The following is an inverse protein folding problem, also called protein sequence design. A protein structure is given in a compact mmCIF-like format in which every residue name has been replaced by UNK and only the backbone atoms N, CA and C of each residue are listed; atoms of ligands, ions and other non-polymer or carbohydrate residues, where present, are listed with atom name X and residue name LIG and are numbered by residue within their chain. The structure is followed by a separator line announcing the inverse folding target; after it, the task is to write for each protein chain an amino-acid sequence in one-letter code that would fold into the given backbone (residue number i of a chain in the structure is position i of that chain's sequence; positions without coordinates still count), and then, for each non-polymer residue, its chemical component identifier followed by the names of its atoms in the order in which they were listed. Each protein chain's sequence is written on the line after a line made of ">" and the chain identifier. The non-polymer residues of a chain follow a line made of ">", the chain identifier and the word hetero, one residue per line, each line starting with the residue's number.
data_IF_856898604648
#
_entry.id   IF_856898604648
#
_cell.length_a   1.000
_cell.length_b   1.000
_cell.length_c   1.000
_cell.angle_alpha   90.00
_cell.angle_beta   90.00
_cell.angle_gamma   90.00
#
_symmetry.space_group_name_H-M   'P 1'
#
loop_
_entity.id
_entity.type
_entity.pdbx_description
1 polymer ?
#
# COMPACT_ATOMS: atom_id res chain seq x y z
N UNK A 1 -17.28 32.34 -63.48
CA UNK A 1 -15.41 32.27 -62.90
C UNK A 1 -15.65 31.86 -62.00
N UNK A 2 -15.25 30.92 -61.41
CA UNK A 2 -15.20 30.02 -59.54
C UNK A 2 -14.02 30.61 -59.37
N UNK A 3 -13.65 31.23 -58.49
CA UNK A 3 -12.10 31.73 -57.41
C UNK A 3 -12.31 30.31 -56.80
N UNK A 4 -11.38 29.63 -57.24
CA UNK A 4 -10.83 28.26 -56.71
C UNK A 4 -10.10 29.21 -55.62
N UNK A 5 -10.59 28.99 -53.93
CA UNK A 5 -9.78 29.59 -52.84
C UNK A 5 -9.58 28.36 -52.52
N UNK A 6 -8.05 28.17 -52.29
CA UNK A 6 -7.17 27.63 -51.95
C UNK A 6 -7.20 26.95 -49.98
N UNK A 7 -7.67 25.39 -49.99
CA UNK A 7 -7.85 25.12 -48.91
C UNK A 7 -7.08 25.18 -47.86
N UNK A 8 -5.55 25.37 -48.10
CA UNK A 8 -4.30 25.77 -47.17
C UNK A 8 -4.40 27.01 -47.02
N UNK A 9 -5.31 27.72 -47.51
CA UNK A 9 -5.39 29.48 -46.85
C UNK A 9 -6.35 29.05 -45.30
N UNK A 10 -7.37 28.24 -45.86
CA UNK A 10 -8.41 28.32 -44.36
C UNK A 10 -7.61 27.53 -43.13
N UNK A 11 -6.97 26.65 -43.17
CA UNK A 11 -6.26 25.85 -42.28
C UNK A 11 -5.17 26.97 -41.23
N UNK A 12 -4.78 27.97 -42.12
CA UNK A 12 -3.51 29.16 -41.60
C UNK A 12 -4.48 30.23 -41.00
N UNK A 13 -5.84 30.38 -40.92
CA UNK A 13 -6.48 31.52 -40.27
C UNK A 13 -7.16 31.15 -39.12
N UNK A 14 -7.34 29.85 -38.51
CA UNK A 14 -7.82 29.00 -37.45
C UNK A 14 -7.02 29.15 -36.90
N UNK A 15 -5.62 29.63 -36.79
CA UNK A 15 -4.29 29.33 -35.39
C UNK A 15 -3.74 30.57 -35.70
N UNK A 16 -4.00 32.18 -36.11
CA UNK A 16 -3.52 33.22 -35.34
C UNK A 16 -4.08 34.13 -34.34
N UNK A 17 -3.22 33.95 -33.25
CA UNK A 17 -3.82 34.27 -31.72
C UNK A 17 -4.47 35.29 -32.10
N UNK A 18 -5.40 36.17 -31.16
CA UNK A 18 -6.05 37.15 -31.38
C UNK A 18 -5.32 38.47 -30.92
N UNK A 19 -5.16 39.71 -32.06
CA UNK A 19 -4.43 40.53 -31.36
C UNK A 19 -4.10 40.90 -30.08
N UNK A 20 -5.20 40.84 -29.66
CA UNK A 20 -5.50 41.54 -28.17
C UNK A 20 -4.94 40.86 -27.42
N UNK A 21 -5.31 39.79 -27.27
CA UNK A 21 -4.35 38.27 -26.68
C UNK A 21 -2.96 38.53 -26.80
N UNK A 22 -2.54 38.61 -27.91
CA UNK A 22 -1.20 38.68 -28.70
C UNK A 22 -0.33 40.00 -27.47
N UNK A 23 -1.11 41.47 -27.63
CA UNK A 23 -0.39 42.45 -27.24
C UNK A 23 -0.86 42.17 -25.87
N UNK A 24 -1.57 41.88 -25.17
CA UNK A 24 -1.56 41.51 -23.17
C UNK A 24 -0.18 40.70 -22.87
N UNK A 25 0.07 40.04 -23.75
CA UNK A 25 0.74 38.35 -23.85
C UNK A 25 2.60 39.40 -24.19
N UNK A 26 2.48 40.36 -25.05
CA UNK A 26 3.76 41.30 -24.75
C UNK A 26 4.21 42.05 -23.81
N UNK A 27 3.02 42.80 -23.61
CA UNK A 27 3.18 43.63 -22.41
C UNK A 27 3.19 43.20 -20.50
N UNK A 28 2.66 41.96 -20.67
CA UNK A 28 3.14 40.92 -19.37
C UNK A 28 4.57 40.75 -19.48
N UNK A 29 5.11 40.52 -20.74
CA UNK A 29 6.81 40.02 -20.81
C UNK A 29 7.43 41.49 -21.21
N UNK A 30 6.60 42.05 -20.94
CA UNK A 30 7.96 43.28 -20.91
C UNK A 30 8.75 43.72 -19.54
N UNK A 31 8.27 43.37 -18.58
CA UNK A 31 9.33 43.15 -17.37
C UNK A 31 10.00 41.78 -17.54
N UNK A 32 11.64 42.88 -17.02
CA UNK A 32 12.42 41.78 -17.31
C UNK A 32 12.59 40.57 -15.84
N UNK A 33 12.14 41.34 -14.67
CA UNK A 33 11.61 40.54 -13.51
C UNK A 33 10.90 39.44 -13.78
N UNK A 34 9.95 39.32 -14.52
CA UNK A 34 9.25 38.64 -15.06
C UNK A 34 9.65 37.44 -16.06
N UNK A 35 10.88 37.83 -16.79
CA UNK A 35 11.32 36.87 -17.49
C UNK A 35 12.37 36.15 -16.96
N UNK A 36 13.24 36.55 -16.03
CA UNK A 36 13.68 36.42 -14.84
C UNK A 36 12.93 35.19 -14.35
N UNK A 37 11.73 35.11 -13.69
CA UNK A 37 11.32 34.54 -13.01
C UNK A 37 10.77 33.16 -13.87
N UNK A 38 10.43 33.44 -15.13
CA UNK A 38 9.83 32.03 -16.03
C UNK A 38 11.20 31.32 -16.25
N UNK A 39 11.73 31.95 -16.55
CA UNK A 39 13.33 30.98 -16.65
C UNK A 39 13.80 30.34 -15.23
N UNK A 40 13.62 31.54 -14.17
CA UNK A 40 14.33 30.37 -13.33
C UNK A 40 13.27 29.55 -12.73
N UNK A 41 11.80 29.56 -13.01
CA UNK A 41 10.50 28.91 -12.60
C UNK A 41 10.73 27.55 -13.65
N UNK A 42 11.24 27.51 -14.44
CA UNK A 42 11.72 26.32 -15.74
C UNK A 42 12.74 25.49 -15.63
N UNK A 43 13.65 25.47 -14.61
CA UNK A 43 14.67 24.94 -14.16
C UNK A 43 13.79 23.96 -12.88
N UNK A 44 12.96 24.57 -12.51
CA UNK A 44 12.77 23.68 -11.15
C UNK A 44 11.51 24.45 -10.60
N UNK A 45 11.37 23.66 -9.55
CA UNK A 45 9.61 23.97 -9.05
C UNK A 45 10.28 24.92 -7.71
N UNK A 46 10.06 26.21 -7.35
CA UNK A 46 10.90 26.92 -6.78
C UNK A 46 9.41 27.74 -5.68
N UNK A 47 10.20 27.73 -4.41
CA UNK A 47 9.24 28.85 -3.70
C UNK A 47 9.01 30.29 -3.79
N UNK A 48 8.10 30.85 -3.59
CA UNK A 48 8.05 32.19 -3.73
C UNK A 48 9.03 33.25 -3.20
N UNK A 49 9.52 32.48 -1.53
CA UNK A 49 10.00 33.00 -1.33
C UNK A 49 11.92 32.64 -1.72
N UNK A 50 12.39 31.55 -2.25
CA UNK A 50 12.74 31.01 -3.16
C UNK A 50 13.28 32.08 -3.97
N UNK A 51 12.29 32.42 -5.06
CA UNK A 51 12.86 33.21 -6.43
C UNK A 51 12.38 34.49 -5.79
N UNK A 52 12.33 35.08 -4.60
CA UNK A 52 12.53 36.57 -4.66
C UNK A 52 14.49 36.29 -3.93
N UNK A 53 14.35 36.14 -2.87
CA UNK A 53 16.34 35.65 -2.88
C UNK A 53 16.97 35.43 -4.15
N UNK A 54 16.95 34.24 -5.18
CA UNK A 54 17.49 34.49 -6.38
C UNK A 54 17.45 35.66 -7.28
N UNK A 55 16.14 36.24 -7.21
CA UNK A 55 15.65 37.85 -8.00
C UNK A 55 16.78 38.68 -7.65
N UNK A 56 16.85 38.79 -6.09
CA UNK A 56 17.26 40.10 -4.97
C UNK A 56 16.50 40.79 -4.91
N UNK A 57 14.96 40.41 -4.86
CA UNK A 57 13.23 41.54 -4.79
C UNK A 57 12.77 41.05 -3.59
N UNK A 58 12.00 41.77 -3.40
CA UNK A 58 11.19 41.74 -2.18
C UNK A 58 9.94 40.56 -2.19
N UNK A 59 9.96 39.61 -1.37
CA UNK A 59 8.91 38.53 -1.61
C UNK A 59 7.22 39.09 -2.02
N UNK A 60 7.15 40.40 -1.42
CA UNK A 60 5.74 40.81 -2.26
C UNK A 60 5.17 41.22 -3.36
N UNK A 61 6.84 41.54 -4.35
CA UNK A 61 7.13 41.98 -5.47
C UNK A 61 6.77 40.90 -6.34
N UNK A 62 7.73 39.55 -6.07
CA UNK A 62 7.57 38.59 -6.41
C UNK A 62 6.21 37.66 -6.65
N UNK A 63 5.95 37.74 -5.34
CA UNK A 63 4.33 37.51 -5.15
C UNK A 63 3.22 37.81 -6.33
N UNK A 64 3.34 39.37 -6.26
CA UNK A 64 2.43 39.83 -7.40
C UNK A 64 2.67 39.36 -8.88
N UNK A 65 4.05 39.33 -8.92
CA UNK A 65 4.38 39.00 -10.56
C UNK A 65 4.26 37.40 -10.72
N UNK A 66 4.45 36.58 -10.14
CA UNK A 66 3.59 35.18 -9.74
C UNK A 66 2.19 34.98 -9.77
N UNK A 67 1.28 36.39 -9.45
CA UNK A 67 -0.06 35.90 -9.71
C UNK A 67 -0.44 36.54 -11.03
N UNK A 68 0.54 37.38 -11.87
CA UNK A 68 0.35 37.81 -13.05
C UNK A 68 0.41 36.47 -14.18
N UNK A 69 1.71 36.11 -13.72
CA UNK A 69 1.78 35.43 -14.76
C UNK A 69 1.07 33.98 -14.84
N UNK A 70 0.55 33.67 -12.91
CA UNK A 70 -0.67 33.15 -13.38
C UNK A 70 -1.50 32.73 -13.46
N UNK A 71 -2.11 34.05 -13.62
CA UNK A 71 -3.37 34.57 -14.35
C UNK A 71 -3.23 34.41 -15.98
N UNK A 72 -2.34 35.02 -16.53
CA UNK A 72 -1.80 34.16 -17.79
C UNK A 72 -1.69 32.84 -18.46
N UNK A 73 -1.53 32.05 -17.47
CA UNK A 73 -1.50 30.36 -17.68
C UNK A 73 -0.04 30.23 -17.80
N UNK A 74 0.61 31.03 -17.60
CA UNK A 74 2.59 30.86 -17.90
C UNK A 74 3.09 30.13 -16.54
N UNK A 75 2.64 30.10 -15.61
CA UNK A 75 3.64 29.37 -14.25
C UNK A 75 1.53 28.88 -13.38
N UNK A 76 2.76 27.73 -13.19
CA UNK A 76 1.44 26.65 -12.25
C UNK A 76 1.77 26.78 -10.61
N UNK A 77 0.79 27.42 -9.51
CA UNK A 77 1.46 27.39 -8.20
C UNK A 77 0.99 25.80 -7.33
N UNK A 78 1.63 25.21 -7.37
CA UNK A 78 1.03 24.29 -6.08
C UNK A 78 1.30 24.75 -4.75
N UNK A 79 0.57 24.18 -4.04
CA UNK A 79 0.35 24.34 -2.30
C UNK A 79 0.75 23.05 -2.05
N UNK A 80 1.76 23.25 -1.07
CA UNK A 80 2.49 22.02 -0.34
C UNK A 80 2.62 22.69 1.20
N UNK A 81 1.67 22.32 1.71
CA UNK A 81 1.38 22.79 3.64
C UNK A 81 1.61 24.38 3.42
N UNK A 82 2.87 25.18 4.32
CA UNK A 82 3.01 26.29 3.87
C UNK A 82 3.57 27.28 2.82
N UNK A 83 3.82 26.31 1.80
CA UNK A 83 4.81 26.69 0.88
C UNK A 83 4.12 26.52 -0.59
N UNK A 84 4.16 27.87 -1.35
CA UNK A 84 3.73 27.99 -3.10
C UNK A 84 4.83 27.61 -3.58
N UNK A 85 4.57 26.58 -4.48
CA UNK A 85 5.71 26.35 -5.31
C UNK A 85 5.29 26.41 -6.40
N UNK A 86 6.18 27.57 -7.69
CA UNK A 86 5.98 27.81 -9.06
C UNK A 86 6.26 26.98 -9.81
N UNK A 87 6.24 26.57 -11.05
CA UNK A 87 7.11 26.35 -11.84
C UNK A 87 5.62 26.26 -13.45
N UNK A 88 7.31 26.71 -14.34
CA UNK A 88 6.56 26.80 -15.54
C UNK A 88 4.96 25.81 -16.43
N UNK A 89 4.18 26.48 -16.90
CA UNK A 89 3.03 25.94 -17.10
C UNK A 89 3.51 25.11 -18.82
N UNK A 90 3.82 23.70 -18.94
CA UNK A 90 4.31 23.12 -20.15
C UNK A 90 2.73 22.50 -21.02
N UNK A 91 1.67 22.17 -20.55
CA UNK A 91 0.55 22.22 -20.92
C UNK A 91 -0.04 22.44 -21.68
N UNK A 92 0.30 21.85 -23.46
CA UNK A 92 -0.43 22.19 -24.49
C UNK A 92 0.52 22.82 -25.49
N UNK A 93 2.04 22.73 -25.42
CA UNK A 93 3.02 23.46 -26.38
C UNK A 93 3.26 25.22 -25.37
N UNK A 94 4.87 25.02 -25.98
CA UNK A 94 4.77 26.64 -25.06
C UNK A 94 4.76 27.33 -26.58
N UNK A 95 3.94 28.65 -26.34
CA UNK A 95 4.03 29.99 -27.34
C UNK A 95 5.03 30.32 -27.89
N UNK A 96 5.33 30.71 -29.25
CA UNK A 96 7.23 31.24 -29.77
C UNK A 96 7.26 32.72 -28.61
N UNK A 97 6.45 33.77 -28.18
CA UNK A 97 6.40 34.60 -28.10
C UNK A 97 6.98 34.20 -25.96
N UNK A 98 6.59 33.25 -25.40
CA UNK A 98 7.12 32.46 -24.13
C UNK A 98 8.21 31.78 -24.71
N UNK A 99 8.63 31.13 -25.61
CA UNK A 99 9.81 30.34 -25.56
C UNK A 99 10.95 31.54 -26.22
N UNK A 100 11.03 32.52 -26.34
CA UNK A 100 11.88 34.14 -26.43
C UNK A 100 12.05 34.52 -25.18
N UNK A 101 11.03 35.10 -24.34
CA UNK A 101 10.44 35.24 -22.58
C UNK A 101 11.72 34.27 -22.27
N UNK A 102 10.96 33.02 -21.99
CA UNK A 102 12.37 31.97 -21.57
C UNK A 102 13.53 32.32 -22.19
N UNK A 103 14.23 31.87 -23.21
CA UNK A 103 14.90 32.48 -23.46
C UNK A 103 16.22 33.68 -22.96
N UNK A 104 15.31 34.92 -22.89
CA UNK A 104 15.81 35.75 -22.30
C UNK A 104 16.01 35.98 -21.39
N UNK A 105 14.78 35.28 -20.47
CA UNK A 105 14.99 35.45 -19.26
C UNK A 105 16.41 34.51 -18.46
N UNK A 106 16.47 33.08 -19.42
CA UNK A 106 17.84 32.47 -19.33
C UNK A 106 19.15 33.62 -19.19
N UNK A 107 19.28 34.07 -20.67
CA UNK A 107 20.42 34.89 -20.42
C UNK A 107 20.40 36.35 -19.79
N UNK A 108 19.61 36.57 -18.95
CA UNK A 108 19.61 38.02 -17.44
C UNK A 108 20.09 37.29 -16.70
N UNK A 109 19.23 35.33 -15.82
CA UNK A 109 19.88 35.26 -15.26
C UNK A 109 21.17 34.70 -14.80
N UNK A 110 22.14 34.06 -15.72
CA UNK A 110 23.06 34.14 -16.56
C UNK A 110 24.50 35.27 -16.54
N UNK A 111 23.46 36.15 -16.94
CA UNK A 111 24.69 37.49 -16.68
C UNK A 111 24.44 37.88 -15.12
N UNK A 112 23.22 37.29 -14.27
CA UNK A 112 24.00 37.81 -13.21
C UNK A 112 23.44 37.05 -11.69
N UNK A 113 24.25 35.52 -12.47
CA UNK A 113 24.69 34.41 -11.76
C UNK A 113 23.20 33.35 -10.93
N UNK A 114 22.03 33.90 -11.23
CA UNK A 114 20.72 33.39 -10.23
C UNK A 114 20.54 32.13 -10.84
N UNK A 115 20.53 32.19 -11.95
CA UNK A 115 20.49 30.50 -12.82
C UNK A 115 21.42 29.11 -11.89
N UNK A 116 22.37 29.75 -11.92
CA UNK A 116 23.52 28.72 -11.29
C UNK A 116 23.05 28.59 -9.81
N UNK A 117 22.91 29.47 -9.34
CA UNK A 117 22.25 29.56 -7.69
C UNK A 117 20.81 28.25 -7.72
N UNK A 118 20.32 28.68 -8.32
CA UNK A 118 19.11 27.35 -8.29
C UNK A 118 19.20 26.29 -7.47
N UNK A 119 20.39 25.44 -8.14
CA UNK A 119 21.08 24.20 -7.36
C UNK A 119 21.39 24.25 -6.17
N UNK A 120 22.07 25.48 -5.19
CA UNK A 120 22.25 25.35 -4.74
C UNK A 120 21.33 25.69 -3.00
N UNK A 121 19.94 26.45 -4.20
CA UNK A 121 18.71 26.68 -3.34
C UNK A 121 17.75 25.62 -2.92
N UNK A 122 17.64 24.65 -4.04
CA UNK A 122 17.24 23.21 -3.76
C UNK A 122 18.20 22.54 -3.17
N UNK A 123 19.15 22.24 -3.18
CA UNK A 123 20.54 21.86 -1.91
C UNK A 123 20.24 22.19 -1.01
N UNK A 124 19.76 23.31 -0.28
CA UNK A 124 19.62 23.60 0.80
C UNK A 124 18.20 23.10 1.39
N UNK A 125 17.39 23.17 0.89
CA UNK A 125 15.79 22.10 1.32
C UNK A 125 16.45 20.80 1.76
N UNK A 126 16.99 19.75 0.62
CA UNK A 126 17.61 18.83 1.03
C UNK A 126 18.70 18.72 2.57
N UNK A 127 19.44 19.56 2.43
CA UNK A 127 20.59 19.83 3.61
C UNK A 127 19.27 19.72 5.08
N UNK A 128 18.41 20.91 4.99
CA UNK A 128 17.32 21.30 6.01
C UNK A 128 16.82 19.94 6.64
N UNK A 129 16.16 19.43 5.32
CA UNK A 129 15.07 17.66 5.39
C UNK A 129 16.13 17.01 6.08
N UNK A 130 17.59 16.55 5.68
CA UNK A 130 18.72 15.92 6.40
C UNK A 130 19.21 16.12 7.60
N UNK A 131 19.76 17.58 7.67
CA UNK A 131 19.30 17.66 9.19
C UNK A 131 18.32 17.70 10.47
N UNK A 132 17.04 18.11 10.27
CA UNK A 132 15.70 17.31 10.63
C UNK A 132 15.46 16.10 11.40
N UNK A 133 15.97 15.23 10.21
CA UNK A 133 16.25 13.82 10.72
C UNK A 133 17.38 13.40 11.45
N UNK A 134 18.38 13.89 10.99
CA UNK A 134 19.87 13.71 12.35
C UNK A 134 19.69 14.33 13.54
N UNK A 135 18.88 15.18 13.95
CA UNK A 135 18.56 15.58 14.94
C UNK A 135 17.35 14.68 15.65
N UNK A 136 16.30 13.92 15.02
CA UNK A 136 15.18 13.20 14.93
C UNK A 136 15.59 11.75 15.77
N UNK A 137 16.87 11.60 15.84
CA UNK A 137 17.37 10.32 16.10
C UNK A 137 17.60 9.75 17.48
N UNK A 138 17.10 10.96 18.31
CA UNK A 138 17.25 10.65 19.44
C UNK A 138 15.81 10.18 20.55
N UNK A 139 15.09 9.61 19.58
CA UNK A 139 14.21 8.54 20.21
C UNK A 139 14.84 7.16 20.76
N UNK A 140 14.34 6.56 21.88
CA UNK A 140 14.39 5.35 22.22
C UNK A 140 13.96 4.31 21.02
N UNK A 141 14.48 2.99 20.44
CA UNK A 141 14.36 2.31 19.79
C UNK A 141 13.29 1.67 20.60
N UNK A 142 11.99 1.94 19.56
CA UNK A 142 10.48 1.11 19.76
C UNK A 142 10.78 -0.72 19.48
N UNK A 143 10.63 -1.11 20.28
CA UNK A 143 10.40 -2.77 19.72
C UNK A 143 9.05 -3.06 19.97
N UNK A 144 8.80 -3.62 18.86
CA UNK A 144 7.14 -4.17 18.16
C UNK A 144 7.08 -3.69 17.02
N UNK A 145 5.98 -4.12 16.39
CA UNK A 145 5.57 -3.86 15.04
C UNK A 145 5.22 -2.36 15.06
N UNK A 146 5.88 -1.63 13.95
CA UNK A 146 5.20 -0.02 13.88
C UNK A 146 3.83 0.17 13.53
N UNK A 147 3.41 1.06 14.15
CA UNK A 147 2.09 2.07 14.18
C UNK A 147 1.18 1.83 12.58
N UNK A 148 2.25 1.88 11.88
CA UNK A 148 1.95 1.99 10.18
C UNK A 148 1.69 0.48 9.40
N UNK A 149 1.66 -0.58 10.49
CA UNK A 149 2.18 -2.14 10.38
C UNK A 149 0.68 -2.45 9.22
N UNK A 150 -0.31 -2.17 9.43
CA UNK A 150 -1.50 -2.17 8.36
C UNK A 150 -1.33 -1.61 7.08
N UNK A 151 -0.94 -0.12 6.70
CA UNK A 151 -0.39 0.40 5.53
C UNK A 151 0.38 -0.24 4.85
N UNK A 152 1.41 -0.32 5.72
CA UNK A 152 2.63 -1.78 5.39
C UNK A 152 1.96 -3.09 3.83
N UNK A 153 0.84 -3.76 4.77
CA UNK A 153 0.38 -4.68 4.46
C UNK A 153 -0.57 -4.24 3.72
N UNK A 154 -0.84 -3.53 3.58
CA UNK A 154 -1.65 -2.76 2.19
C UNK A 154 -1.24 -2.40 1.59
N UNK A 155 -0.49 -2.29 1.08
CA UNK A 155 0.31 -2.42 0.35
C UNK A 155 1.49 -3.50 -0.14
N UNK A 156 1.96 -4.41 0.26
CA UNK A 156 1.96 -5.63 0.17
C UNK A 156 1.30 -6.48 -0.50
N UNK A 157 -0.45 -6.13 0.26
CA UNK A 157 -1.92 -6.51 -0.57
C UNK A 157 -1.55 -7.55 -1.95
N UNK A 158 -1.29 -6.82 -3.12
CA UNK A 158 -1.53 -6.41 -4.68
C UNK A 158 -0.40 -7.45 -4.96
N UNK A 159 0.54 -8.06 -4.09
CA UNK A 159 1.41 -8.87 -4.76
C UNK A 159 1.07 -10.57 -4.40
N UNK A 160 -0.06 -10.88 -3.67
CA UNK A 160 -0.48 -12.02 -3.03
C UNK A 160 -1.25 -12.09 -3.85
N UNK A 161 -1.57 -12.77 -5.02
CA UNK A 161 -2.41 -13.81 -5.97
C UNK A 161 -3.88 -14.61 -5.09
N UNK A 162 -3.96 -14.83 -4.48
CA UNK A 162 -4.55 -15.66 -4.07
C UNK A 162 -5.48 -14.86 -2.62
N UNK A 163 -6.05 -13.68 -2.73
CA UNK A 163 -6.60 -13.11 -1.25
C UNK A 163 -7.71 -12.87 -1.37
N UNK A 164 -8.77 -13.01 -1.91
CA UNK A 164 -10.26 -13.31 -2.47
C UNK A 164 -11.39 -12.99 -0.28
N UNK A 165 -10.70 -14.46 0.42
CA UNK A 165 -11.16 -14.79 1.58
C UNK A 165 -10.41 -15.66 2.33
N UNK A 166 -9.62 -14.95 3.71
CA UNK A 166 -9.36 -15.60 5.08
C UNK A 166 -10.56 -15.95 5.78
N UNK A 167 -9.78 -17.06 6.09
CA UNK A 167 -10.78 -17.54 7.83
C UNK A 167 -9.46 -17.36 8.93
N UNK A 168 -10.25 -17.11 10.20
CA UNK A 168 -9.33 -16.65 11.63
C UNK A 168 -10.70 -17.78 12.40
N UNK A 169 -9.62 -18.86 12.78
CA UNK A 169 -10.45 -19.97 13.84
C UNK A 169 -9.87 -20.05 14.92
N UNK A 170 -10.62 -19.59 15.82
CA UNK A 170 -10.80 -18.79 17.55
C UNK A 170 -9.93 -17.73 17.48
N UNK A 171 -10.27 -17.01 16.74
CA UNK A 171 -10.57 -15.27 16.28
C UNK A 171 -9.85 -14.44 17.70
N UNK A 172 -10.39 -15.26 18.83
CA UNK A 172 -10.43 -14.67 20.11
C UNK A 172 -10.54 -13.25 20.32
N UNK A 173 -10.38 -12.14 20.64
CA UNK A 173 -9.74 -10.65 20.57
C UNK A 173 -9.66 -10.22 19.54
N UNK A 174 -9.06 -10.71 18.18
CA UNK A 174 -9.37 -10.49 17.21
C UNK A 174 -8.02 -9.67 16.49
N UNK A 175 -6.77 -10.22 17.36
CA UNK A 175 -5.69 -9.28 17.40
C UNK A 175 -4.74 -9.90 15.73
N UNK A 176 -5.02 -10.93 15.13
CA UNK A 176 -4.67 -11.50 14.00
C UNK A 176 -5.31 -10.46 12.73
N UNK A 177 -6.65 -10.16 13.05
CA UNK A 177 -7.40 -9.43 11.97
C UNK A 177 -7.01 -8.13 11.44
N UNK A 178 -5.90 -7.35 12.58
CA UNK A 178 -4.80 -6.41 12.59
C UNK A 178 -4.05 -6.49 11.13
N UNK A 179 -3.82 -7.68 10.64
CA UNK A 179 -2.85 -8.20 9.63
C UNK A 179 -3.92 -8.89 8.71
N UNK A 180 -4.75 -9.34 9.28
CA UNK A 180 -5.86 -10.04 7.95
C UNK A 180 -7.15 -9.16 6.75
N UNK A 181 -7.14 -8.50 7.90
CA UNK A 181 -8.38 -7.01 7.60
C UNK A 181 -7.75 -6.19 6.17
N UNK A 182 -6.38 -5.83 6.13
CA UNK A 182 -5.61 -4.93 5.18
C UNK A 182 -5.28 -6.11 4.00
N UNK A 183 -4.75 -7.49 4.57
CA UNK A 183 -4.46 -7.85 3.12
C UNK A 183 -5.18 -8.63 2.14
N UNK A 184 -6.90 -9.50 2.97
CA UNK A 184 -7.64 -9.61 2.06
C UNK A 184 -8.96 -9.13 1.95
N UNK A 185 -9.63 -9.47 0.99
CA UNK A 185 -10.89 -8.32 0.75
C UNK A 185 -11.96 -9.05 1.34
N UNK A 186 -11.98 -9.95 2.24
CA UNK A 186 -12.87 -10.09 3.08
C UNK A 186 -11.89 -11.40 4.36
N UNK A 187 -12.26 -11.24 5.55
CA UNK A 187 -11.96 -12.16 6.42
C UNK A 187 -13.52 -12.46 7.13
N UNK A 188 -13.40 -14.00 7.33
CA UNK A 188 -14.36 -15.00 8.29
C UNK A 188 -13.94 -15.29 9.82
N UNK A 189 -13.76 -14.61 10.81
CA UNK A 189 -13.60 -14.54 11.91
C UNK A 189 -14.68 -15.72 12.89
N UNK A 190 -14.01 -16.36 13.32
CA UNK A 190 -14.60 -17.79 14.19
C UNK A 190 -13.86 -17.41 15.72
N UNK A 191 -15.47 -17.66 16.37
CA UNK A 191 -14.99 -17.87 17.98
C UNK A 191 -16.10 -18.75 18.37
N UNK A 192 -15.96 -19.68 19.46
CA UNK A 192 -17.00 -20.06 19.89
C UNK A 192 -17.30 -19.51 21.00
N UNK A 193 -16.51 -18.84 22.13
CA UNK A 193 -16.21 -17.85 23.08
C UNK A 193 -17.42 -16.24 22.56
N UNK A 194 -18.26 -16.25 22.85
CA UNK A 194 -19.12 -14.94 23.15
C UNK A 194 -18.41 -13.51 23.92
N UNK A 195 -17.97 -13.58 24.50
CA UNK A 195 -17.36 -12.71 25.68
C UNK A 195 -15.87 -11.95 24.26
N UNK A 196 -15.24 -13.36 23.87
CA UNK A 196 -13.88 -13.17 23.05
C UNK A 196 -14.84 -11.96 21.83
N UNK A 197 -15.46 -12.76 21.17
CA UNK A 197 -15.84 -11.63 20.02
C UNK A 197 -16.58 -10.62 19.93
N UNK A 198 -17.25 -10.49 21.56
CA UNK A 198 -17.49 -9.16 22.17
C UNK A 198 -16.32 -7.91 21.96
N UNK A 199 -15.04 -8.50 22.16
CA UNK A 199 -13.89 -8.09 22.33
C UNK A 199 -13.29 -7.38 20.85
N UNK A 200 -13.70 -8.69 20.00
CA UNK A 200 -13.28 -8.50 18.51
C UNK A 200 -14.04 -7.62 18.09
N UNK A 201 -15.35 -7.45 18.15
CA UNK A 201 -16.25 -6.53 17.22
C UNK A 201 -15.98 -5.03 17.76
N UNK A 202 -15.55 -5.05 19.09
CA UNK A 202 -14.80 -3.54 19.25
C UNK A 202 -13.58 -3.63 18.90
N UNK A 203 -12.49 -4.39 18.41
CA UNK A 203 -11.49 -3.76 17.76
C UNK A 203 -12.01 -3.37 16.57
N UNK A 204 -12.66 -4.48 15.57
CA UNK A 204 -13.08 -4.41 14.67
C UNK A 204 -14.09 -3.25 14.18
N UNK A 205 -14.63 -2.44 15.01
CA UNK A 205 -15.21 -1.34 15.01
C UNK A 205 -13.94 0.37 15.00
N UNK A 206 -13.28 -0.26 16.07
CA UNK A 206 -12.20 0.83 16.12
C UNK A 206 -11.81 0.92 15.15
N UNK A 207 -10.83 -0.03 14.51
CA UNK A 207 -9.69 -0.34 13.53
C UNK A 207 -10.88 0.27 12.26
N UNK A 208 -12.06 0.32 11.65
CA UNK A 208 -12.54 0.56 10.60
C UNK A 208 -12.73 -0.58 10.18
N UNK A 209 -12.26 -1.53 10.55
CA UNK A 209 -12.39 -3.34 9.51
C UNK A 209 -13.56 -3.17 8.60
N UNK A 210 -14.16 -2.76 7.50
CA UNK A 210 -15.25 -2.79 7.30
C UNK A 210 -15.42 -4.49 6.28
N UNK A 211 -14.37 -4.93 6.18
CA UNK A 211 -14.25 -6.66 5.35
C UNK A 211 -14.14 -7.80 6.20
N UNK A 212 -14.32 -7.66 7.34
CA UNK A 212 -15.01 -8.93 8.77
C UNK A 212 -16.24 -8.95 8.85
N UNK A 213 -16.26 -10.31 8.64
CA UNK A 213 -17.50 -10.53 9.25
C UNK A 213 -17.02 -12.04 10.71
N UNK A 214 -17.85 -11.33 11.52
CA UNK A 214 -17.78 -12.34 12.85
C UNK A 214 -18.82 -13.26 13.08
N UNK A 215 -18.28 -14.60 13.58
CA UNK A 215 -19.52 -16.03 13.44
C UNK A 215 -18.76 -16.39 14.50
N UNK A 216 -19.82 -16.23 16.20
CA UNK A 216 -19.92 -17.48 16.84
C UNK A 216 -20.32 -18.70 16.68
N UNK A 217 -19.82 -19.69 16.77
CA UNK A 217 -19.65 -20.85 16.49
C UNK A 217 -18.46 -21.72 16.71
N UNK A 218 -18.96 -23.00 16.58
CA UNK A 218 -18.01 -24.28 15.78
C UNK A 218 -17.30 -24.32 14.64
N UNK A 219 -16.40 -24.85 14.32
CA UNK A 219 -15.75 -25.05 12.80
C UNK A 219 -16.38 -25.25 12.06
N UNK A 220 -16.64 -26.38 12.40
CA UNK A 220 -17.89 -27.12 11.24
C UNK A 220 -19.67 -26.70 11.62
N UNK A 221 -19.94 -25.57 12.27
CA UNK A 221 -21.14 -25.44 12.66
C UNK A 221 -21.96 -25.02 11.42
N UNK A 222 -23.26 -25.45 11.80
CA UNK A 222 -24.11 -24.21 10.72
C UNK A 222 -24.19 -23.05 10.47
N UNK A 223 -23.37 -21.77 11.25
CA UNK A 223 -23.32 -20.85 11.55
C UNK A 223 -22.19 -20.52 10.42
N UNK A 224 -21.04 -20.88 11.13
CA UNK A 224 -19.81 -20.84 9.72
C UNK A 224 -20.01 -21.56 8.34
N UNK A 225 -21.33 -22.32 8.10
CA UNK A 225 -21.13 -22.95 6.87
C UNK A 225 -21.87 -22.37 6.31
N UNK A 226 -23.55 -21.53 6.77
CA UNK A 226 -24.14 -20.27 6.00
C UNK A 226 -22.83 -18.98 5.71
N UNK A 227 -22.56 -18.33 7.06
CA UNK A 227 -21.57 -17.63 6.33
C UNK A 227 -21.15 -17.84 5.42
N UNK A 228 -19.89 -18.95 5.53
CA UNK A 228 -19.36 -18.97 3.97
C UNK A 228 -19.94 -19.48 2.65
N UNK A 229 -21.54 -19.72 2.57
CA UNK A 229 -22.31 -20.03 1.72
C UNK A 229 -22.85 -18.31 0.92
N UNK A 230 -22.72 -17.37 2.18
CA UNK A 230 -23.05 -16.27 2.12
C UNK A 230 -22.07 -15.29 1.20
N UNK A 231 -20.85 -15.60 1.72
CA UNK A 231 -19.67 -14.96 0.76
C UNK A 231 -19.47 -15.79 -0.04
N UNK A 232 -20.12 -16.44 -0.81
CA UNK A 232 -20.45 -16.97 -2.19
C UNK A 232 -18.58 -17.39 -2.68
N UNK A 233 -17.89 -18.31 -1.80
CA UNK A 233 -17.00 -18.70 -2.03
C UNK A 233 -17.07 -20.66 -1.54
N UNK A 234 -16.28 -21.06 -2.06
CA UNK A 234 -15.96 -22.66 -2.22
C UNK A 234 -15.10 -23.06 -1.42
N UNK A 235 -14.48 -21.93 0.04
CA UNK A 235 -13.70 -22.30 0.64
C UNK A 235 -12.72 -20.87 0.81
N UNK A 236 -11.97 -20.63 1.91
CA UNK A 236 -10.93 -19.99 1.95
C UNK A 236 -9.69 -20.18 1.70
N UNK A 237 -9.45 -19.00 0.87
CA UNK A 237 -7.30 -18.60 0.23
C UNK A 237 -6.72 -19.28 1.30
N UNK A 238 -6.94 -18.87 2.23
CA UNK A 238 -5.79 -19.15 3.12
C UNK A 238 -7.21 -19.22 5.05
N UNK A 239 -6.65 -20.36 6.02
CA UNK A 239 -7.07 -20.82 6.98
C UNK A 239 -6.20 -20.61 7.92
N UNK A 240 -6.53 -19.17 8.56
CA UNK A 240 -5.24 -19.22 9.82
C UNK A 240 -5.69 -19.90 11.11
N UNK A 241 -4.99 -20.73 12.19
CA UNK A 241 -5.68 -21.28 13.95
C UNK A 241 -4.40 -21.00 14.40
N UNK A 242 -4.57 -19.54 15.40
CA UNK A 242 -3.55 -19.49 16.09
C UNK A 242 -3.93 -19.33 17.73
N UNK A 243 -2.64 -20.47 17.90
CA UNK A 243 -2.74 -21.23 19.46
C UNK A 243 -4.60 -22.11 19.68
N UNK A 244 -4.66 -22.36 18.76
CA UNK A 244 -6.28 -23.32 19.37
C UNK A 244 -5.95 -24.81 19.01
N UNK A 245 -5.35 -25.25 18.67
CA UNK A 245 -5.04 -27.14 18.91
C UNK A 245 -4.69 -27.20 19.82
N UNK A 246 -4.02 -26.67 21.00
CA UNK A 246 -3.46 -27.10 22.45
C UNK A 246 -4.98 -26.89 23.32
N UNK A 247 -5.68 -26.49 22.77
CA UNK A 247 -7.17 -25.92 23.31
C UNK A 247 -8.27 -27.54 22.98
N UNK A 248 -7.75 -28.39 22.07
CA UNK A 248 -8.63 -29.04 21.37
C UNK A 248 -8.76 -30.23 21.84
N UNK A 249 -9.07 -31.08 22.52
CA UNK A 249 -9.39 -32.62 22.81
C UNK A 249 -8.73 -33.53 21.80
N UNK A 250 -9.33 -33.42 20.39
CA UNK A 250 -9.13 -34.21 19.38
C UNK A 250 -8.34 -33.17 18.11
N UNK A 251 -6.65 -32.60 18.65
CA UNK A 251 -5.77 -31.89 17.56
C UNK A 251 -6.16 -32.50 16.14
N UNK A 252 -6.22 -33.92 16.23
CA UNK A 252 -6.08 -33.80 14.89
C UNK A 252 -7.49 -33.66 13.46
N UNK A 253 -8.34 -34.35 14.58
CA UNK A 253 -9.72 -34.27 13.90
C UNK A 253 -10.13 -32.22 13.82
N UNK A 254 -9.73 -31.89 15.43
CA UNK A 254 -9.99 -30.03 15.00
C UNK A 254 -9.05 -29.98 13.36
N UNK A 255 -7.58 -29.88 13.39
CA UNK A 255 -7.11 -30.03 12.09
C UNK A 255 -7.66 -30.11 10.99
N UNK A 256 -8.69 -31.07 10.93
CA UNK A 256 -9.09 -32.11 9.41
C UNK A 256 -10.42 -30.83 9.07
N UNK A 257 -11.19 -30.36 10.57
CA UNK A 257 -12.06 -29.68 10.54
C UNK A 257 -11.96 -27.93 10.09
N UNK A 258 -10.90 -27.41 10.39
CA UNK A 258 -10.02 -26.36 10.28
C UNK A 258 -9.31 -26.40 8.46
N UNK A 259 -9.23 -27.74 8.09
CA UNK A 259 -8.78 -27.62 6.50
C UNK A 259 -9.77 -27.58 5.92
N UNK A 260 -11.00 -28.45 5.86
CA UNK A 260 -12.22 -28.31 5.21
C UNK A 260 -13.08 -27.01 5.17
N UNK A 261 -12.31 -26.12 5.71
CA UNK A 261 -12.84 -24.68 5.36
C UNK A 261 -12.06 -23.64 4.07
N UNK A 262 -10.54 -24.44 4.25
CA UNK A 262 -10.00 -24.36 2.90
C UNK A 262 -10.70 -24.74 1.16
N UNK A 263 -10.46 -23.63 0.34
CA UNK A 263 -11.17 -24.19 -1.38
C UNK A 263 -9.66 -25.40 -1.35
N UNK A 264 -9.90 -26.59 -2.35
CA UNK A 264 -8.98 -26.87 -3.03
C UNK A 264 -7.46 -25.98 -3.37
N UNK A 265 -6.51 -26.23 -3.26
CA UNK A 265 -4.98 -25.10 -3.23
C UNK A 265 -5.29 -24.49 -2.53
N UNK A 266 -5.89 -24.08 -1.14
CA UNK A 266 -6.35 -23.18 -0.30
C UNK A 266 -4.85 -23.35 0.97
N UNK A 267 -4.40 -22.67 1.15
CA UNK A 267 -3.00 -22.67 2.15
C UNK A 267 -3.97 -22.53 3.63
N UNK A 268 -3.50 -23.75 4.57
CA UNK A 268 -3.76 -23.97 6.34
C UNK A 268 -2.43 -23.69 6.83
N UNK A 269 -2.55 -22.51 8.00
CA UNK A 269 -1.21 -21.80 8.75
C UNK A 269 -2.27 -22.55 10.44
N UNK A 270 -1.27 -22.65 10.64
CA UNK A 270 -1.53 -22.71 12.22
C UNK A 270 -0.19 -22.50 12.80
N UNK A 271 -0.74 -21.24 14.03
CA UNK A 271 0.56 -21.27 15.01
C UNK A 271 0.35 -21.83 16.14
N UNK A 272 1.02 -22.79 16.34
CA UNK A 272 0.71 -23.22 17.75
C UNK A 272 1.89 -23.29 19.34
N UNK A 273 2.19 -24.06 20.13
CA UNK A 273 2.91 -24.03 20.92
C UNK A 273 3.83 -25.39 20.40
N UNK A 274 5.38 -25.35 20.52
CA UNK A 274 6.36 -26.37 20.30
C UNK A 274 6.04 -27.03 21.72
N UNK A 275 6.54 -28.50 22.19
CA UNK A 275 6.87 -28.82 23.44
C UNK A 275 7.67 -27.84 24.19
N UNK A 276 6.75 -28.03 25.80
CA UNK A 276 7.47 -27.26 26.52
C UNK A 276 6.43 -28.40 27.97
N UNK A 277 7.34 -27.40 29.18
CA UNK A 277 6.88 -28.21 30.51
C UNK A 277 6.31 -27.69 31.53
N UNK A 278 5.77 -26.22 30.95
CA UNK A 278 5.20 -25.12 32.08
C UNK A 278 3.91 -25.37 32.07
N UNK A 279 3.13 -26.32 33.14
CA UNK A 279 2.38 -26.60 34.04
C UNK A 279 1.24 -25.22 34.76
N UNK A 280 2.52 -24.24 34.85
CA UNK A 280 1.74 -23.13 35.40
C UNK A 280 0.72 -22.13 34.21
N UNK A 281 1.41 -22.06 32.80
CA UNK A 281 0.84 -21.36 31.77
C UNK A 281 0.32 -22.48 31.43
N UNK A 282 0.09 -23.75 31.62
CA UNK A 282 -1.37 -24.89 31.03
C UNK A 282 -2.41 -24.31 31.99
N UNK A 283 -2.18 -24.54 33.22
CA UNK A 283 -2.86 -23.98 34.42
C UNK A 283 -3.86 -22.69 34.47
N UNK A 284 -3.24 -21.57 34.24
CA UNK A 284 -3.34 -20.18 33.55
C UNK A 284 -4.41 -20.22 32.37
N UNK A 285 -3.98 -20.84 31.07
CA UNK A 285 -4.51 -20.85 30.20
C UNK A 285 -5.34 -21.75 29.73
N UNK A 286 -6.11 -22.86 30.88
CA UNK A 286 -6.81 -24.05 30.39
C UNK A 286 -6.28 -24.92 29.34
N UNK A 287 -5.03 -24.56 29.07
CA UNK A 287 -5.22 -25.76 27.56
C UNK A 287 -4.84 -27.30 28.29
N UNK A 288 -5.04 -28.29 27.24
CA UNK A 288 -5.50 -29.49 27.42
C UNK A 288 -3.94 -29.73 27.34
N UNK A 289 -2.67 -29.41 26.55
CA UNK A 289 -1.73 -30.03 25.74
C UNK A 289 -0.52 -29.05 25.34
N UNK A 290 0.54 -29.19 26.13
CA UNK A 290 1.71 -28.71 26.55
C UNK A 290 2.51 -28.61 25.11
N UNK A 291 2.18 -28.52 23.83
CA UNK A 291 2.41 -28.21 22.65
C UNK A 291 2.16 -29.21 22.02
N UNK A 292 3.09 -29.41 21.06
CA UNK A 292 3.49 -30.39 19.67
C UNK A 292 4.85 -30.22 19.38
N UNK A 293 5.35 -31.80 18.98
CA UNK A 293 6.15 -31.94 18.33
C UNK A 293 6.06 -31.71 16.87
N UNK A 294 7.19 -31.00 15.89
CA UNK A 294 7.17 -30.73 14.34
C UNK A 294 6.26 -32.46 13.75
N UNK A 295 6.85 -33.38 14.27
CA UNK A 295 6.47 -34.38 13.20
C UNK A 295 4.61 -34.85 14.00
N UNK A 296 4.17 -34.58 14.93
CA UNK A 296 3.44 -34.78 15.36
C UNK A 296 2.17 -34.03 14.42
N UNK A 297 2.42 -32.54 14.54
CA UNK A 297 1.75 -31.48 13.68
C UNK A 297 2.22 -31.87 12.03
N UNK A 298 2.88 -32.84 11.62
CA UNK A 298 3.09 -33.31 10.05
C UNK A 298 2.14 -34.61 10.21
N UNK A 299 2.11 -35.09 11.35
CA UNK A 299 1.05 -36.96 10.83
C UNK A 299 -0.32 -35.86 11.07
N UNK A 300 -0.55 -35.34 11.66
CA UNK A 300 -1.93 -34.09 11.51
C UNK A 300 -2.29 -33.85 10.23
N UNK A 301 -1.25 -33.08 9.90
CA UNK A 301 -1.52 -32.35 8.14
C UNK A 301 -1.82 -33.55 7.55
N UNK A 302 -1.20 -34.94 7.26
CA UNK A 302 -1.29 -35.97 6.34
C UNK A 302 -2.88 -36.68 6.86
N UNK A 303 -3.13 -36.68 8.16
CA UNK A 303 -4.43 -37.03 8.25
C UNK A 303 -5.71 -36.29 8.22
N UNK A 304 -5.38 -34.89 8.07
CA UNK A 304 -6.29 -34.18 7.62
C UNK A 304 -6.69 -34.17 6.03
N UNK A 305 -5.52 -34.05 5.48
CA UNK A 305 -5.31 -34.39 3.84
C UNK A 305 -4.85 -33.56 3.16
N UNK A 306 -3.85 -32.79 3.93
CA UNK A 306 -3.48 -31.87 3.72
C UNK A 306 -1.68 -32.12 3.24
N UNK A 307 -0.88 -31.07 1.91
CA UNK A 307 -0.14 -31.52 1.24
C UNK A 307 0.62 -30.34 1.58
N UNK A 308 2.21 -30.83 1.13
CA UNK A 308 3.27 -29.77 1.39
C UNK A 308 3.36 -29.14 2.84
N UNK A 309 2.78 -30.18 3.69
CA UNK A 309 3.34 -29.41 5.22
C UNK A 309 4.67 -29.48 5.35
N UNK A 310 5.07 -27.85 5.89
CA UNK A 310 6.21 -27.64 6.29
C UNK A 310 5.71 -26.93 7.80
N UNK A 311 7.19 -27.57 8.92
CA UNK A 311 6.69 -26.94 10.14
C UNK A 311 8.22 -26.07 10.66
N UNK A 312 8.08 -25.39 11.42
CA UNK A 312 9.10 -24.49 11.84
C UNK A 312 8.91 -23.83 12.77
N UNK A 313 9.96 -23.86 13.49
CA UNK A 313 10.10 -22.98 14.54
C UNK A 313 9.91 -21.38 14.61
N UNK A 314 9.58 -20.90 15.49
CA UNK A 314 9.34 -18.98 15.10
C UNK A 314 10.17 -18.89 16.12
N UNK A 315 10.94 -17.59 15.64
CA UNK A 315 12.71 -17.27 16.52
C UNK A 315 11.69 -16.72 18.13
N UNK A 316 12.25 -16.67 18.99
CA UNK A 316 11.67 -16.07 20.73
C UNK A 316 12.02 -14.56 20.04
N UNK A 317 12.70 -13.86 19.40
CA UNK A 317 12.44 -12.72 19.34
C UNK A 317 11.32 -11.95 18.49
N UNK A 318 10.49 -12.71 17.81
CA UNK A 318 9.07 -12.67 16.81
C UNK A 318 7.81 -13.29 17.94
N UNK A 319 7.93 -13.84 18.93
CA UNK A 319 7.26 -14.42 19.79
C UNK A 319 6.15 -12.74 20.43
N UNK A 320 5.18 -12.96 20.89
CA UNK A 320 4.58 -11.94 21.39
C UNK A 320 5.15 -11.48 22.77
N UNK A 321 4.56 -10.45 22.98
CA UNK A 321 4.50 -10.01 24.59
C UNK A 321 3.83 -10.83 25.94
N UNK A 322 2.98 -11.70 25.19
CA UNK A 322 2.07 -12.39 26.16
C UNK A 322 3.02 -13.42 27.71
N UNK A 323 2.30 -14.09 28.18
CA UNK A 323 2.52 -15.11 29.42
C UNK A 323 3.42 -16.16 29.07
N UNK A 324 3.10 -16.45 27.69
CA UNK A 324 3.00 -17.66 26.40
C UNK A 324 4.66 -17.50 25.74
N UNK A 325 5.15 -15.99 25.84
CA UNK A 325 6.49 -15.56 25.61
C UNK A 325 7.47 -16.63 25.65
N UNK A 326 7.50 -17.08 26.59
CA UNK A 326 9.23 -17.99 27.17
C UNK A 326 9.13 -19.75 26.55
N UNK A 327 7.47 -19.86 26.59
CA UNK A 327 7.58 -21.76 25.65
C UNK A 327 7.74 -21.16 24.01
N UNK A 328 8.54 -21.86 23.32
CA UNK A 328 8.45 -22.46 22.33
C UNK A 328 7.32 -22.10 21.66
N UNK A 329 7.40 -21.65 20.31
CA UNK A 329 5.86 -21.69 19.19
C UNK A 329 6.46 -22.14 17.96
N UNK A 330 5.68 -22.67 17.40
CA UNK A 330 5.76 -23.64 16.31
C UNK A 330 4.36 -23.14 15.25
N UNK A 331 5.17 -22.97 13.75
CA UNK A 331 3.90 -22.58 12.46
C UNK A 331 4.37 -24.11 11.63
N UNK A 332 2.89 -24.43 11.42
CA UNK A 332 2.64 -25.31 10.60
C UNK A 332 1.80 -24.54 9.27
N UNK A 333 2.93 -25.10 7.87
CA UNK A 333 2.37 -24.48 6.87
C UNK A 333 2.02 -25.77 5.85
N UNK A 334 0.53 -25.62 5.45
CA UNK A 334 0.05 -26.63 4.37
C UNK A 334 -1.39 -26.21 3.84
N UNK A 335 -1.33 -27.00 2.58
CA UNK A 335 -2.12 -26.66 1.37
C UNK A 335 -3.30 -28.03 1.53
N UNK A 336 -4.56 -27.58 1.14
CA UNK A 336 -5.50 -28.46 0.99
C UNK A 336 -5.30 -28.88 -0.72
N UNK A 337 -5.27 -30.38 -0.83
CA UNK A 337 -5.32 -30.73 -2.18
C UNK A 337 -5.80 -30.27 -3.32
N UNK A 338 -5.35 -29.77 -4.54
CA UNK A 338 -5.83 -29.15 -5.57
C UNK A 338 -6.32 -29.71 -6.39
N UNK A 339 -7.57 -29.68 -6.89
CA UNK A 339 -7.98 -30.40 -8.00
C UNK A 339 -6.95 -30.56 -9.61
N UNK A 340 -6.72 -31.34 -9.66
CA UNK A 340 -5.19 -31.70 -11.11
C UNK A 340 -6.43 -31.23 -12.04
N UNK A 341 -7.66 -31.21 -12.44
CA UNK A 341 -7.78 -30.47 -13.61
C UNK A 341 -7.34 -29.35 -14.45
N UNK A 342 -6.55 -28.68 -13.73
CA UNK A 342 -6.00 -27.24 -14.30
C UNK A 342 -5.04 -27.38 -15.66
N UNK A 343 -3.88 -28.55 -14.95
CA UNK A 343 -2.70 -28.34 -15.43
C UNK A 343 -2.76 -29.90 -16.26
N UNK A 344 -3.79 -30.72 -16.32
CA UNK A 344 -3.48 -31.62 -17.50
C UNK A 344 -4.51 -30.75 -18.67
N UNK A 345 -5.29 -29.54 -18.62
CA UNK A 345 -5.52 -28.63 -19.81
C UNK A 345 -5.15 -27.91 -20.62
N UNK A 346 -3.91 -27.44 -19.74
CA UNK A 346 -2.90 -26.62 -20.10
C UNK A 346 -1.96 -27.32 -21.27
N UNK A 347 -1.61 -28.60 -20.44
CA UNK A 347 -0.50 -29.73 -20.98
C UNK A 347 -1.21 -30.04 -22.63
N UNK A 348 -2.78 -30.43 -22.37
CA UNK A 348 -3.16 -31.25 -23.95
C UNK A 348 -3.46 -30.36 -24.51
N UNK A 349 -3.91 -28.84 -24.19
CA UNK A 349 -3.61 -27.96 -25.32
C UNK A 349 -2.47 -27.59 -26.24
N UNK A 350 -1.38 -27.29 -25.39
CA UNK A 350 0.02 -27.26 -25.73
C UNK A 350 0.50 -28.47 -26.73
N UNK A 351 0.28 -30.00 -26.34
CA UNK A 351 0.47 -30.29 -26.99
C UNK A 351 -0.30 -30.90 -28.24
N UNK A 352 -1.50 -30.40 -28.71
CA UNK A 352 -2.50 -30.23 -29.46
C UNK A 352 -2.03 -29.13 -30.28
N UNK A 353 -1.20 -28.31 -30.30
CA UNK A 353 -0.98 -26.78 -31.14
C UNK A 353 0.53 -27.48 -31.53
N UNK A 354 1.35 -28.62 -31.20
CA UNK A 354 2.39 -28.97 -31.57
C UNK A 354 2.06 -29.73 -32.78
N UNK A 355 1.09 -31.01 -32.71
CA UNK A 355 0.92 -31.89 -33.60
C UNK A 355 -0.07 -31.05 -34.89
N UNK A 356 -0.23 -30.05 -35.01
CA UNK A 356 -0.63 -29.19 -35.72
C UNK A 356 -0.20 -28.48 -36.63
N UNK A 357 1.07 -28.49 -36.39
CA UNK A 357 2.65 -27.83 -36.97
C UNK A 357 3.25 -28.66 -37.57
#
# INVERSE_FOLDING_TARGET
>A
MDVYTDPRMELQAANTPNPQARWELYRLLSEPVRLRLLALASVDALAVGELAELLGELQPNVSRHVAALRQAGLVQVRRHGTWALVRVATDGGIDPVVEDALRTGRSLCDKDGSLARVADVVGARERSTREFFARSTKGAVTVGPPPELAAYLLALAPLIEKRALAVDVGTGDGRLLEILAPVFRRVLAIDRAGAQLAMCAERVSQRGFGNVELVEGEVDGPEVKRALKRLGSAGADVVFASRVLHHAPRPADTLRRIAALARPGGAVMVLDYGPHEDEALRAQQADLWLGFEADELRRFAREAGLEHATVVEVPAAWRGNGPDRAVPWTLLSARVAGDDRSTTKVAASAAKKERRR
#
